data_IF_588088492978
#
_entry.id   IF_588088492978
#
_cell.length_a   1.000
_cell.length_b   1.000
_cell.length_c   1.000
_cell.angle_alpha   90.00
_cell.angle_beta   90.00
_cell.angle_gamma   90.00
#
_symmetry.space_group_name_H-M   'P 1'
#
loop_
_entity.id
_entity.type
_entity.pdbx_description
1 polymer ?
#
# COMPACT_ATOMS: atom_id res chain seq x y z
N UNK A 1 -14.94 16.93 -11.72
CA UNK A 1 -14.01 16.43 -10.64
C UNK A 1 -12.59 16.28 -11.18
N UNK A 2 -11.69 16.67 -10.14
CA UNK A 2 -10.13 16.61 -10.74
C UNK A 2 -9.79 15.73 -10.74
N UNK A 3 -9.50 15.00 -11.95
CA UNK A 3 -8.87 13.44 -12.57
C UNK A 3 -7.81 13.17 -11.41
N UNK A 4 -7.67 11.94 -11.21
CA UNK A 4 -6.60 11.54 -9.99
C UNK A 4 -6.07 10.51 -10.43
N UNK A 5 -4.90 10.14 -10.73
CA UNK A 5 -3.99 8.95 -10.56
C UNK A 5 -3.46 8.16 -9.74
N UNK A 6 -3.67 6.93 -9.71
CA UNK A 6 -3.75 5.34 -8.20
C UNK A 6 -2.68 5.10 -8.76
N UNK A 7 -1.06 4.86 -8.94
CA UNK A 7 0.49 4.59 -9.12
C UNK A 7 0.14 3.70 -7.54
N UNK A 8 -0.10 2.06 -8.10
CA UNK A 8 -0.23 1.03 -6.89
C UNK A 8 1.19 -0.16 -7.34
N UNK A 9 1.67 0.02 -5.67
CA UNK A 9 2.75 -0.69 -5.86
C UNK A 9 2.44 -1.88 -5.57
N UNK A 10 2.03 -3.14 -6.38
CA UNK A 10 1.91 -4.25 -6.27
C UNK A 10 2.39 -5.54 -5.57
N UNK A 11 3.59 -4.94 -5.48
CA UNK A 11 4.78 -6.00 -4.70
C UNK A 11 4.58 -5.18 -3.19
N UNK A 12 4.49 -4.33 -2.90
CA UNK A 12 4.12 -4.24 -1.82
C UNK A 12 2.91 -4.43 -0.80
N UNK A 13 2.06 -3.83 -1.38
CA UNK A 13 0.44 -3.91 -1.28
C UNK A 13 -0.39 -4.71 -2.00
N UNK A 14 -0.54 -5.98 -1.28
CA UNK A 14 -0.88 -6.96 -2.43
C UNK A 14 -2.74 -6.88 -2.44
N UNK A 15 -3.30 -6.47 -0.82
CA UNK A 15 -4.47 -6.12 -1.25
C UNK A 15 -5.39 -4.77 -1.73
N UNK A 16 -5.43 -4.90 -3.01
CA UNK A 16 -5.96 -4.02 -3.44
C UNK A 16 -7.48 -4.10 -3.67
N UNK A 17 -8.13 -3.57 -3.05
CA UNK A 17 -9.86 -3.42 -3.41
C UNK A 17 -10.32 -1.89 -4.09
N UNK A 18 -10.38 -2.16 -5.27
CA UNK A 18 -10.14 -0.90 -6.25
C UNK A 18 -11.79 -0.46 -6.62
N UNK A 19 -12.70 -1.68 -5.71
CA UNK A 19 -13.88 -0.94 -6.09
C UNK A 19 -14.39 0.10 -5.15
N UNK A 20 -13.61 0.79 -4.47
CA UNK A 20 -13.61 1.71 -3.65
C UNK A 20 -13.27 3.31 -4.23
N UNK A 21 -12.86 2.83 -5.71
CA UNK A 21 -12.45 3.99 -6.58
C UNK A 21 -13.68 4.34 -7.40
N UNK A 22 -13.85 5.84 -7.10
CA UNK A 22 -14.89 6.09 -7.96
C UNK A 22 -14.63 6.89 -9.87
N UNK A 23 -15.40 7.29 -10.31
CA UNK A 23 -14.91 7.36 -12.11
C UNK A 23 -13.73 8.44 -11.91
N UNK A 24 -13.16 9.19 -10.87
CA UNK A 24 -12.75 10.23 -11.00
C UNK A 24 -10.94 9.53 -11.15
N UNK A 25 -10.62 8.23 -10.59
CA UNK A 25 -9.57 7.81 -10.87
C UNK A 25 -9.11 6.66 -11.97
N UNK A 26 -8.03 7.08 -12.56
CA UNK A 26 -7.39 6.22 -13.22
C UNK A 26 -5.78 5.28 -12.30
N UNK A 27 -5.86 4.17 -12.91
CA UNK A 27 -5.15 3.28 -12.33
C UNK A 27 -3.72 2.42 -13.12
N UNK A 28 -2.38 2.44 -12.33
CA UNK A 28 -2.07 2.39 -12.94
C UNK A 28 -1.03 1.10 -12.27
N UNK A 29 -1.42 -0.63 -12.38
CA UNK A 29 -1.02 -1.51 -11.69
C UNK A 29 0.45 -1.81 -11.45
N UNK A 30 1.52 -1.84 -10.76
CA UNK A 30 2.69 -2.15 -11.32
C UNK A 30 3.09 -2.89 -10.38
N UNK A 31 3.33 -4.45 -11.50
CA UNK A 31 3.32 -5.77 -10.97
C UNK A 31 5.36 -6.37 -10.98
N UNK A 32 5.39 -6.35 -9.70
CA UNK A 32 6.84 -6.88 -9.74
C UNK A 32 7.59 -8.37 -10.76
N UNK A 33 8.94 -7.98 -11.20
CA UNK A 33 9.40 -9.43 -11.90
C UNK A 33 9.35 -10.62 -11.48
N UNK A 34 9.19 -10.58 -9.77
CA UNK A 34 9.33 -11.94 -9.07
C UNK A 34 7.75 -12.55 -8.79
N UNK A 35 6.46 -11.93 -9.44
CA UNK A 35 5.31 -12.24 -8.97
C UNK A 35 4.73 -12.58 -10.37
N UNK A 36 4.28 -14.05 -10.24
CA UNK A 36 3.67 -14.67 -11.40
C UNK A 36 2.33 -14.45 -11.65
N UNK A 37 1.81 -14.27 -10.65
CA UNK A 37 0.15 -14.24 -10.60
C UNK A 37 -0.21 -12.75 -10.19
N UNK A 38 -1.21 -12.96 -10.57
CA UNK A 38 -2.50 -11.83 -10.02
C UNK A 38 -3.52 -12.23 -9.72
N UNK A 39 -4.56 -12.43 -8.44
CA UNK A 39 -6.22 -12.88 -7.87
C UNK A 39 -6.59 -12.45 -8.89
N UNK A 40 -8.20 -13.67 -9.26
CA UNK A 40 -8.64 -13.46 -10.60
C UNK A 40 -9.86 -12.28 -9.72
N UNK A 41 -9.93 -12.52 -7.98
CA UNK A 41 -10.63 -11.38 -7.56
C UNK A 41 -10.41 -9.48 -7.96
N UNK A 42 -9.19 -9.26 -8.19
CA UNK A 42 -8.40 -8.08 -8.56
C UNK A 42 -8.62 -7.91 -10.19
N UNK A 43 -8.13 -8.73 -10.57
CA UNK A 43 -8.75 -8.54 -12.16
C UNK A 43 -9.61 -8.48 -12.29
N UNK A 44 -10.63 -8.79 -11.72
CA UNK A 44 -12.31 -9.05 -11.83
C UNK A 44 -12.62 -7.32 -11.34
N UNK A 45 -12.24 -6.99 -10.60
CA UNK A 45 -12.59 -5.62 -10.46
C UNK A 45 -11.93 -5.01 -10.70
N UNK A 46 -10.58 -4.95 -11.82
CA UNK A 46 -9.96 -3.52 -12.27
C UNK A 46 -10.69 -3.86 -13.55
N UNK A 47 -10.85 -5.07 -14.22
CA UNK A 47 -11.66 -4.95 -15.55
C UNK A 47 -13.47 -4.13 -15.42
N UNK A 48 -13.65 -3.54 -14.60
CA UNK A 48 -14.85 -2.61 -13.98
C UNK A 48 -14.58 -1.35 -14.32
N UNK A 49 -13.12 -0.66 -14.41
CA UNK A 49 -12.42 0.51 -14.36
C UNK A 49 -12.34 0.34 -16.03
N UNK A 50 -12.11 -0.52 -17.03
CA UNK A 50 -12.24 -0.11 -18.49
C UNK A 50 -11.17 0.62 -19.12
N UNK A 51 -11.12 1.22 -19.30
CA UNK A 51 -9.73 2.19 -20.20
C UNK A 51 -9.16 2.55 -18.72
N UNK A 52 -9.81 3.28 -17.63
CA UNK A 52 -9.35 3.66 -16.63
C UNK A 52 -8.00 2.66 -15.65
N UNK A 53 -7.41 1.72 -16.38
CA UNK A 53 -6.82 0.76 -15.45
C UNK A 53 -5.77 0.09 -16.69
N UNK A 54 -4.53 0.70 -16.16
CA UNK A 54 -3.54 -0.10 -16.81
C UNK A 54 -2.48 -1.04 -16.06
N UNK A 55 -1.34 -2.05 -16.65
CA UNK A 55 -0.88 -2.94 -15.55
C UNK A 55 0.36 -2.82 -16.60
N UNK A 56 1.35 -2.68 -15.46
CA UNK A 56 2.64 -2.44 -15.74
C UNK A 56 3.73 -3.33 -15.18
N UNK A 57 4.11 -4.59 -15.78
CA UNK A 57 4.78 -5.61 -15.06
C UNK A 57 6.45 -4.88 -15.25
N UNK A 58 7.33 -5.29 -14.41
CA UNK A 58 8.90 -4.84 -14.85
C UNK A 58 9.36 -6.38 -14.66
N UNK A 59 9.99 -6.21 -15.88
CA UNK A 59 10.42 -7.46 -16.28
C UNK A 59 11.96 -7.81 -15.51
N UNK A 60 12.69 -6.81 -14.74
CA UNK A 60 14.22 -6.90 -13.89
C UNK A 60 13.61 -7.04 -12.87
N UNK A 61 14.71 -7.41 -12.18
CA UNK A 61 14.77 -7.99 -11.04
C UNK A 61 16.14 -7.07 -10.58
N UNK A 62 15.94 -6.20 -9.39
CA UNK A 62 16.86 -5.56 -8.78
C UNK A 62 16.25 -4.68 -7.44
N UNK A 63 16.91 -4.18 -6.53
CA UNK A 63 16.44 -3.78 -5.46
C UNK A 63 15.92 -2.37 -5.79
N UNK A 64 14.45 -1.85 -5.30
CA UNK A 64 13.77 -0.90 -5.53
C UNK A 64 13.83 -1.11 -6.89
N UNK A 65 13.36 -1.83 -8.29
CA UNK A 65 13.39 -2.03 -9.32
C UNK A 65 12.10 -1.35 -9.53
N UNK A 66 10.96 -2.00 -9.15
CA UNK A 66 9.68 -1.06 -9.09
C UNK A 66 9.00 0.54 -8.71
N UNK A 67 10.03 0.50 -7.74
CA UNK A 67 9.96 2.08 -7.25
C UNK A 67 10.32 2.85 -8.26
N UNK A 68 11.68 2.90 -9.07
CA UNK A 68 11.67 3.13 -9.77
C UNK A 68 11.28 3.31 -11.13
N UNK A 69 10.23 2.49 -11.34
CA UNK A 69 9.43 2.13 -12.51
C UNK A 69 8.42 3.51 -11.92
N UNK A 70 7.45 3.09 -11.06
CA UNK A 70 6.78 3.82 -10.24
C UNK A 70 7.51 5.83 -10.40
N UNK A 71 8.33 5.89 -9.56
CA UNK A 71 8.79 6.68 -9.58
C UNK A 71 9.20 8.05 -11.15
N UNK A 72 9.72 6.75 -12.11
CA UNK A 72 9.91 7.75 -13.66
C UNK A 72 8.38 7.72 -14.00
N UNK A 73 7.37 6.69 -13.88
CA UNK A 73 5.98 7.35 -14.30
C UNK A 73 5.31 8.31 -13.57
N UNK A 74 5.44 8.66 -12.38
CA UNK A 74 5.16 9.76 -11.98
C UNK A 74 5.53 11.03 -12.17
N UNK A 75 6.85 10.90 -12.78
CA UNK A 75 7.52 12.38 -13.54
C UNK A 75 7.28 12.47 -14.70
N UNK A 76 7.18 11.66 -15.37
CA UNK A 76 6.62 11.54 -16.70
C UNK A 76 4.52 12.33 -16.62
N UNK A 77 4.07 11.49 -15.97
CA UNK A 77 2.38 12.12 -15.71
C UNK A 77 2.83 13.62 -15.16
N UNK A 78 3.04 14.29 -14.23
CA UNK A 78 3.57 15.15 -13.62
C UNK A 78 3.78 16.21 -14.56
N UNK A 79 4.77 16.10 -15.86
CA UNK A 79 5.17 16.56 -16.72
C UNK A 79 3.97 16.96 -18.16
N UNK A 80 3.12 16.30 -17.80
CA UNK A 80 1.95 16.42 -18.85
C UNK A 80 0.86 17.15 -18.25
N UNK A 81 0.44 16.61 -16.80
CA UNK A 81 -0.76 17.16 -16.43
C UNK A 81 -0.64 17.55 -15.13
N UNK A 82 0.23 18.42 -14.39
CA UNK A 82 0.65 18.91 -13.41
C UNK A 82 -0.38 19.56 -12.39
N UNK A 83 -1.54 19.30 -12.93
CA UNK A 83 -3.27 19.36 -12.10
C UNK A 83 -3.67 18.35 -11.71
N UNK A 84 -3.29 17.37 -12.09
CA UNK A 84 -3.62 15.90 -11.71
C UNK A 84 -2.74 15.21 -10.64
N UNK A 85 -3.80 15.68 -9.53
CA UNK A 85 -3.61 14.34 -8.36
C UNK A 85 -2.88 13.55 -8.44
N UNK A 86 -1.61 13.46 -8.37
CA UNK A 86 -0.77 11.63 -8.13
C UNK A 86 -0.97 10.78 -6.40
N UNK A 87 -1.35 9.60 -6.29
CA UNK A 87 -1.41 8.91 -5.53
C UNK A 87 -0.71 7.74 -5.41
N UNK A 88 0.30 7.53 -4.52
CA UNK A 88 1.57 6.35 -4.66
C UNK A 88 0.47 5.42 -3.68
N UNK A 89 0.42 4.28 -3.72
CA UNK A 89 -0.32 2.87 -2.93
C UNK A 89 1.25 2.67 -2.61
N UNK A 90 1.69 2.71 -1.64
CA UNK A 90 2.97 1.91 -1.06
C UNK A 90 2.93 2.02 0.42
N UNK A 91 3.35 0.72 1.09
CA UNK A 91 3.58 0.78 2.83
C UNK A 91 5.11 1.25 2.86
N UNK A 92 5.78 1.39 1.81
CA UNK A 92 7.56 2.27 1.87
C UNK A 92 7.14 2.82 1.90
N UNK A 93 7.83 3.97 2.83
CA UNK A 93 8.22 5.34 2.63
C UNK A 93 9.63 6.19 2.21
N UNK A 94 10.15 4.88 1.33
CA UNK A 94 11.22 5.44 0.61
C UNK A 94 10.67 6.21 -0.48
N UNK A 95 9.18 6.51 -1.14
CA UNK A 95 8.29 7.34 -1.56
C UNK A 95 8.71 8.78 -0.85
N UNK A 96 8.20 9.21 0.04
CA UNK A 96 8.23 9.87 0.70
C UNK A 96 9.06 11.07 0.86
N UNK A 97 10.69 11.33 0.36
CA UNK A 97 11.12 12.41 0.19
C UNK A 97 11.09 12.84 -1.27
N UNK A 98 10.58 12.16 -2.35
CA UNK A 98 10.54 12.40 -3.79
C UNK A 98 9.32 13.13 -3.62
N UNK A 99 7.79 12.37 -3.40
CA UNK A 99 6.49 12.82 -2.92
C UNK A 99 6.73 14.59 -1.97
N UNK A 100 7.68 14.73 -1.33
CA UNK A 100 7.72 15.80 -0.78
C UNK A 100 8.38 16.89 -1.73
N UNK A 101 9.79 16.34 -1.76
CA UNK A 101 10.00 17.36 -2.98
C UNK A 101 8.82 18.11 -3.71
N UNK A 102 8.29 17.13 -4.93
CA UNK A 102 7.62 17.37 -5.66
C UNK A 102 5.55 18.16 -5.09
N UNK A 103 5.57 18.13 -4.08
CA UNK A 103 5.01 19.28 -3.50
C UNK A 103 5.48 20.20 -3.68
N UNK A 104 6.45 20.70 -3.08
CA UNK A 104 7.17 21.74 -2.56
C UNK A 104 7.34 22.41 -4.14
N UNK A 105 7.11 21.89 -5.25
CA UNK A 105 7.33 22.48 -6.65
C UNK A 105 5.42 22.84 -6.72
N UNK A 106 4.55 22.54 -5.92
CA UNK A 106 3.22 22.47 -6.26
C UNK A 106 2.18 21.92 -7.06
N UNK A 107 2.79 20.89 -7.45
CA UNK A 107 2.33 19.27 -7.30
C UNK A 107 1.75 18.58 -6.35
N UNK A 108 0.49 17.84 -6.70
CA UNK A 108 -0.59 17.21 -5.49
C UNK A 108 -0.13 15.63 -5.51
N UNK A 109 0.80 15.63 -4.69
CA UNK A 109 1.08 14.17 -4.76
C UNK A 109 0.98 13.98 -2.89
N UNK A 110 0.40 12.55 -2.87
CA UNK A 110 0.48 11.53 -1.73
C UNK A 110 0.92 10.35 -1.54
N UNK A 111 1.12 9.47 -0.90
CA UNK A 111 1.16 8.06 -0.49
C UNK A 111 0.46 7.68 0.48
N UNK A 112 -0.63 6.84 -0.23
CA UNK A 112 -1.63 5.83 0.75
C UNK A 112 -0.57 4.28 1.46
N UNK A 113 -0.87 4.42 2.52
CA UNK A 113 -0.53 2.91 2.67
C UNK A 113 -1.54 1.36 2.86
N UNK A 114 -2.72 2.39 2.69
CA UNK A 114 -3.47 1.35 2.16
C UNK A 114 -5.33 2.15 1.40
N UNK A 115 -5.77 2.00 0.72
CA UNK A 115 -7.08 2.33 0.02
C UNK A 115 -8.06 2.56 0.91
N UNK A 116 -7.95 2.29 1.93
CA UNK A 116 -8.57 2.87 3.30
C UNK A 116 -8.51 4.01 3.86
N UNK A 117 -7.51 4.43 3.53
CA UNK A 117 -7.22 6.40 3.19
C UNK A 117 -7.94 7.10 2.79
N UNK A 118 -8.51 6.45 1.93
CA UNK A 118 -9.33 7.47 0.94
C UNK A 118 -10.59 7.73 1.56
N UNK A 119 -11.19 7.38 2.40
CA UNK A 119 -12.84 7.42 3.30
C UNK A 119 -12.23 7.94 4.72
N UNK A 120 -12.49 8.71 4.85
CA UNK A 120 -12.54 9.73 5.98
C UNK A 120 -13.50 9.31 6.95
N UNK A 121 -14.67 8.41 6.93
CA UNK A 121 -15.44 8.21 7.77
C UNK A 121 -15.08 6.71 8.08
N UNK A 122 -13.97 5.51 7.79
CA UNK A 122 -13.27 4.59 8.35
C UNK A 122 -12.99 4.84 9.39
N UNK A 123 -14.10 4.83 10.56
CA UNK A 123 -13.67 4.68 12.48
C UNK A 123 -12.33 4.13 12.40
N UNK A 124 -11.54 4.64 13.48
CA UNK A 124 -10.05 3.89 13.68
C UNK A 124 -10.31 2.65 13.97
N UNK A 125 -9.85 1.92 13.30
CA UNK A 125 -9.75 0.53 13.04
C UNK A 125 -9.04 -0.48 14.61
N UNK A 126 -8.64 0.52 15.02
CA UNK A 126 -8.02 0.21 16.32
C UNK A 126 -9.09 -0.06 17.24
N UNK A 127 -10.61 0.01 17.37
CA UNK A 127 -11.70 -0.60 17.71
C UNK A 127 -11.90 -2.18 17.50
N UNK A 128 -11.25 -2.72 16.67
CA UNK A 128 -11.77 -4.32 16.31
C UNK A 128 -10.39 -5.10 17.54
N UNK A 129 -11.62 -5.62 18.17
CA UNK A 129 -10.95 -6.48 19.29
C UNK A 129 -9.44 -7.44 18.69
N UNK A 130 -9.45 -7.66 17.59
CA UNK A 130 -8.44 -8.66 16.88
C UNK A 130 -7.35 -7.48 16.57
N UNK A 131 -7.53 -6.25 16.08
CA UNK A 131 -6.23 -5.16 15.97
C UNK A 131 -5.61 -5.06 17.47
N UNK A 132 -6.35 -4.74 18.55
CA UNK A 132 -6.15 -4.40 19.74
C UNK A 132 -5.02 -5.34 20.31
N UNK A 133 -5.60 -6.65 20.22
CA UNK A 133 -5.24 -8.05 20.53
C UNK A 133 -3.69 -7.58 19.92
N UNK A 134 -3.86 -7.50 18.71
CA UNK A 134 -1.96 -7.59 18.23
C UNK A 134 -1.37 -6.66 18.45
N UNK A 135 -1.87 -5.18 18.85
CA UNK A 135 -0.64 -3.99 19.36
C UNK A 135 -0.76 -4.36 20.85
N UNK A 136 -1.08 -4.83 21.44
CA UNK A 136 -1.05 -5.78 22.92
C UNK A 136 0.09 -6.70 22.41
N UNK A 137 -0.22 -7.61 21.89
CA UNK A 137 0.72 -8.96 21.83
C UNK A 137 2.23 -8.41 21.67
N UNK A 138 2.23 -7.49 20.44
CA UNK A 138 3.43 -7.02 19.89
C UNK A 138 4.12 -6.04 20.98
N UNK A 139 3.58 -5.09 21.67
CA UNK A 139 3.93 -4.45 22.76
C UNK A 139 4.25 -5.03 23.88
N UNK A 140 4.25 -6.34 24.25
CA UNK A 140 4.89 -7.31 25.33
C UNK A 140 5.94 -7.74 24.95
N UNK A 141 6.35 -7.47 23.04
CA UNK A 141 6.95 -8.00 22.55
C UNK A 141 8.25 -7.10 23.21
N UNK A 142 9.71 -7.53 23.21
CA UNK A 142 11.08 -7.05 23.70
C UNK A 142 11.29 -6.15 22.20
N UNK A 143 11.63 -5.06 22.23
CA UNK A 143 11.69 -4.04 20.89
C UNK A 143 12.40 -4.58 19.55
N UNK A 144 13.67 -5.14 19.94
CA UNK A 144 14.74 -6.52 19.94
C UNK A 144 13.98 -7.45 19.02
N UNK A 145 13.06 -7.74 19.17
CA UNK A 145 12.53 -9.35 19.19
C UNK A 145 11.20 -8.99 18.15
N UNK A 146 10.95 -7.58 18.11
CA UNK A 146 9.79 -7.50 16.86
C UNK A 146 10.07 -7.72 15.76
N UNK A 147 9.03 -8.49 14.75
CA UNK A 147 9.22 -8.82 13.61
C UNK A 147 9.86 -7.61 12.51
N UNK A 148 11.11 -7.51 11.80
CA UNK A 148 11.71 -6.63 10.98
C UNK A 148 11.18 -6.21 9.71
N UNK A 149 10.51 -7.19 9.38
CA UNK A 149 9.67 -7.99 7.63
C UNK A 149 8.85 -8.15 7.54
N UNK A 150 7.82 -7.41 6.40
CA UNK A 150 6.89 -7.38 6.17
C UNK A 150 5.87 -9.22 6.42
N UNK A 151 6.78 -10.42 5.70
CA UNK A 151 6.53 -11.28 5.81
C UNK A 151 6.36 -11.96 6.99
N UNK A 152 7.33 -11.99 7.77
CA UNK A 152 7.87 -12.14 9.06
C UNK A 152 6.37 -11.69 10.26
N UNK A 153 6.11 -10.64 10.35
CA UNK A 153 5.10 -9.74 10.83
C UNK A 153 3.55 -10.25 10.38
N UNK A 154 3.36 -10.58 8.97
CA UNK A 154 2.21 -11.75 8.80
C UNK A 154 2.49 -13.04 9.30
N UNK A 155 3.37 -13.59 9.51
CA UNK A 155 3.31 -14.90 9.75
C UNK A 155 3.24 -15.00 11.41
N UNK A 156 3.61 -13.96 11.83
CA UNK A 156 3.45 -13.55 13.32
C UNK A 156 1.98 -13.37 14.01
N UNK A 157 1.32 -12.17 13.32
CA UNK A 157 0.49 -12.15 13.75
C UNK A 157 -0.88 -13.39 13.30
N UNK A 158 -0.64 -13.84 12.26
CA UNK A 158 -1.21 -15.29 12.04
C UNK A 158 -1.10 -16.19 13.06
N UNK A 159 0.01 -16.29 13.55
CA UNK A 159 0.72 -17.22 14.53
C UNK A 159 -0.15 -16.77 16.26
N UNK A 160 -0.09 -15.52 16.44
CA UNK A 160 -0.91 -14.87 17.70
C UNK A 160 -2.60 -15.72 17.77
N UNK A 161 -3.22 -15.73 16.32
CA UNK A 161 -4.59 -16.67 16.54
C UNK A 161 -4.27 -18.14 16.04
N UNK A 162 -3.09 -18.25 16.37
CA UNK A 162 -3.17 -19.93 16.18
C UNK A 162 -3.42 -20.47 14.70
N UNK A 163 -3.57 -19.36 13.97
CA UNK A 163 -3.87 -19.55 12.35
C UNK A 163 -5.64 -19.40 11.99
N UNK A 164 -6.12 -19.47 12.91
CA UNK A 164 -7.61 -20.15 13.27
C UNK A 164 -8.64 -18.64 12.62
N UNK A 165 -7.65 -17.71 11.95
CA UNK A 165 -7.76 -16.21 11.17
C UNK A 165 -7.95 -16.89 9.68
N UNK A 166 -8.87 -16.41 8.70
CA UNK A 166 -8.32 -16.63 7.26
C UNK A 166 -7.38 -15.43 7.12
N UNK A 167 -6.63 -15.85 6.41
CA UNK A 167 -5.56 -14.62 6.08
C UNK A 167 -5.91 -13.54 5.12
N UNK A 168 -6.95 -13.45 4.57
CA UNK A 168 -7.30 -11.62 4.75
C UNK A 168 -7.13 -11.28 5.79
N UNK A 169 -8.04 -11.64 6.83
CA UNK A 169 -8.52 -11.19 8.05
C UNK A 169 -6.85 -10.62 8.93
N UNK A 170 -6.08 -11.56 8.73
CA UNK A 170 -4.33 -10.85 8.93
C UNK A 170 -4.04 -10.04 8.50
N UNK A 171 -4.32 -9.97 6.96
CA UNK A 171 -3.94 -9.20 5.77
C UNK A 171 -4.59 -7.44 6.18
N UNK A 172 -5.85 -7.35 6.64
CA UNK A 172 -6.70 -6.67 7.03
C UNK A 172 -6.23 -6.10 8.30
N UNK A 173 -5.65 -6.82 9.42
CA UNK A 173 -5.02 -6.08 10.54
C UNK A 173 -3.73 -5.46 10.33
N UNK A 174 -2.81 -5.94 9.59
CA UNK A 174 -1.88 -5.08 8.99
C UNK A 174 -1.83 -3.91 8.37
N UNK A 175 -2.95 -3.67 7.60
CA UNK A 175 -3.59 -2.53 6.98
C UNK A 175 -3.86 -1.71 7.65
N UNK A 176 -4.67 -2.26 8.97
CA UNK A 176 -5.15 -0.86 9.81
C UNK A 176 -3.86 -0.71 10.67
N UNK A 177 -3.12 -1.09 10.84
CA UNK A 177 -1.88 -0.72 11.64
C UNK A 177 -1.02 -0.23 10.56
N UNK A 178 -1.17 -0.19 9.51
CA UNK A 178 -0.23 0.70 8.67
C UNK A 178 -0.96 2.78 8.18
N UNK A 179 -2.53 2.44 7.93
CA UNK A 179 -3.58 2.94 7.89
C UNK A 179 -3.22 3.79 9.11
N UNK A 180 -3.36 3.66 10.35
CA UNK A 180 -3.20 4.11 11.91
C UNK A 180 -2.12 4.74 12.23
N UNK A 181 -0.77 4.72 10.94
CA UNK A 181 0.76 4.84 11.34
C UNK A 181 1.53 4.46 12.71
N UNK A 182 0.77 3.16 13.17
CA UNK A 182 1.33 2.05 14.06
C UNK A 182 2.26 1.56 13.83
N UNK A 183 2.95 1.33 12.36
CA UNK A 183 3.38 0.96 11.92
C UNK A 183 4.01 1.60 10.68
N UNK A 184 4.79 1.29 9.89
CA UNK A 184 5.84 1.80 8.65
C UNK A 184 6.91 0.61 8.54
N UNK A 185 6.70 1.10 6.89
CA UNK A 185 7.99 0.50 6.62
C UNK A 185 8.86 1.08 5.38
N UNK A 186 10.57 1.08 5.68
CA UNK A 186 11.08 1.69 5.37
C UNK A 186 12.60 0.80 4.47
N UNK A 187 13.07 0.95 3.34
CA UNK A 187 13.35 -0.37 2.43
C UNK A 187 13.51 -1.49 2.70
N UNK A 188 12.18 -2.25 2.90
CA UNK A 188 11.88 -3.58 3.23
C UNK A 188 11.91 -3.88 4.55
N UNK A 189 12.36 -2.55 5.44
CA UNK A 189 12.19 -3.08 6.89
C UNK A 189 11.30 -2.02 8.11
N UNK A 190 10.31 -2.84 8.05
CA UNK A 190 9.46 -2.41 9.63
C UNK A 190 9.87 -2.11 10.85
N UNK A 191 9.21 -0.73 11.10
CA UNK A 191 9.40 0.01 12.12
C UNK A 191 7.49 0.05 12.58
N UNK A 192 8.08 0.07 14.29
CA UNK A 192 6.73 0.94 15.11
C UNK A 192 6.66 1.48 15.91
N UNK A 193 5.79 2.42 15.69
CA UNK A 193 5.35 3.64 16.57
C UNK A 193 5.12 3.56 17.60
N UNK A 194 4.42 2.27 18.39
CA UNK A 194 3.99 2.11 20.15
C UNK A 194 5.21 1.26 20.86
#
# INVERSE_FOLDING_TARGET
MSKKLLLVDYENVQQVDLSRLDDSYEVIIFVGATQKSVPIELVTQAQKLGQRVDWHRVDAVGSNALDFHIACHLGRVIERSPQQQCLVLSKDKGFDPLLRHLNKEGLKCRRLNSLLELDPKTAPPTEDANTKRVIELLGKTDKKGRPRKLKTLTQTVAAFFQKKIPPEEVSRIIDTLFANKLISETNGNVSYDF
#
